data_IF_466304433581
#
_entry.id   IF_466304433581
#
_cell.length_a   1.000
_cell.length_b   1.000
_cell.length_c   1.000
_cell.angle_alpha   90.00
_cell.angle_beta   90.00
_cell.angle_gamma   90.00
#
_symmetry.space_group_name_H-M   'P 1'
#
loop_
_entity.id
_entity.type
_entity.pdbx_description
1 polymer ?
#
# COMPACT_ATOMS: atom_id res chain seq x y z
N UNK A 1 10.97 -27.23 -12.96
CA UNK A 1 9.69 -26.46 -12.94
C UNK A 1 9.68 -25.26 -12.80
N UNK A 2 9.21 -24.43 -13.57
CA UNK A 2 9.35 -23.44 -14.00
C UNK A 2 9.28 -21.90 -12.62
N UNK A 3 10.19 -21.20 -12.42
CA UNK A 3 10.11 -20.17 -11.65
C UNK A 3 8.80 -19.11 -12.25
N UNK A 4 7.99 -19.28 -11.93
CA UNK A 4 7.29 -18.52 -12.33
C UNK A 4 7.66 -17.32 -11.04
N UNK A 5 8.06 -16.37 -11.44
CA UNK A 5 8.21 -15.56 -10.54
C UNK A 5 6.78 -14.29 -10.01
N UNK A 6 6.46 -14.51 -9.14
CA UNK A 6 5.08 -13.77 -8.95
C UNK A 6 5.48 -12.06 -9.17
N UNK A 7 4.76 -11.38 -9.77
CA UNK A 7 5.24 -10.32 -10.14
C UNK A 7 4.05 -9.18 -9.37
N UNK A 8 4.79 -8.50 -8.66
CA UNK A 8 4.25 -6.92 -8.55
C UNK A 8 3.07 -6.38 -9.35
N UNK A 9 3.02 -6.66 -10.77
CA UNK A 9 2.26 -6.29 -11.57
C UNK A 9 0.72 -6.85 -11.17
N UNK A 10 0.88 -8.22 -10.98
CA UNK A 10 -0.14 -9.16 -10.49
C UNK A 10 -1.25 -8.66 -9.30
N UNK A 11 -0.42 -8.09 -8.10
CA UNK A 11 -1.06 -6.76 -7.05
C UNK A 11 -1.40 -5.19 -7.74
N UNK A 12 -1.64 -5.24 -8.61
CA UNK A 12 -2.11 -4.09 -9.30
C UNK A 12 -3.68 -4.31 -8.93
N UNK A 13 -4.62 -3.01 -8.18
CA UNK A 13 -6.15 -3.51 -8.32
C UNK A 13 -6.56 -3.06 -9.60
N UNK A 14 -7.02 -4.02 -10.30
CA UNK A 14 -7.88 -4.49 -11.13
C UNK A 14 -9.37 -4.36 -10.99
N UNK A 15 -10.13 -3.06 -10.53
CA UNK A 15 -11.39 -2.79 -10.36
C UNK A 15 -12.73 -3.49 -11.40
N UNK A 16 -12.07 -3.48 -12.11
CA UNK A 16 -12.93 -4.48 -13.34
C UNK A 16 -13.32 -5.96 -13.10
N UNK A 17 -12.23 -6.41 -12.46
CA UNK A 17 -12.07 -7.69 -11.85
C UNK A 17 -12.62 -7.58 -10.58
N UNK A 18 -13.14 -6.81 -10.01
CA UNK A 18 -13.75 -6.61 -8.55
C UNK A 18 -15.17 -6.38 -8.66
N UNK A 19 -15.67 -7.04 -7.32
CA UNK A 19 -16.84 -6.20 -6.53
C UNK A 19 -17.00 -4.96 -6.17
N UNK A 20 -16.09 -4.01 -6.21
CA UNK A 20 -15.99 -2.90 -5.57
C UNK A 20 -16.04 -2.93 -3.96
N UNK A 21 -15.39 -4.23 -3.75
CA UNK A 21 -15.01 -4.18 -2.01
C UNK A 21 -14.77 -2.92 -1.33
N UNK A 22 -13.67 -2.50 -2.12
CA UNK A 22 -13.05 -1.11 -1.19
C UNK A 22 -14.74 -0.29 -0.78
N UNK A 23 -15.40 -0.18 -1.98
CA UNK A 23 -16.45 0.85 -1.70
C UNK A 23 -17.54 0.33 -0.95
N UNK A 24 -17.89 -0.94 -0.34
CA UNK A 24 -19.17 -1.84 0.49
C UNK A 24 -18.42 -2.08 1.29
N UNK A 25 -16.98 -2.94 1.37
CA UNK A 25 -16.64 -3.52 2.82
C UNK A 25 -16.54 -2.61 3.84
N UNK A 26 -15.35 -1.54 3.85
CA UNK A 26 -15.00 -0.92 4.61
C UNK A 26 -15.53 0.66 4.82
N UNK A 27 -15.93 0.64 6.13
CA UNK A 27 -16.15 2.10 6.67
C UNK A 27 -15.59 2.93 6.18
N UNK A 28 -16.24 4.46 6.47
CA UNK A 28 -15.39 5.59 6.25
C UNK A 28 -16.60 6.78 7.10
N UNK A 29 -15.72 7.82 7.90
CA UNK A 29 -16.54 8.91 8.61
C UNK A 29 -16.38 10.19 8.20
N UNK A 30 -17.04 10.85 7.98
CA UNK A 30 -17.01 12.61 7.23
C UNK A 30 -15.93 13.13 7.82
N UNK A 31 -14.61 13.13 7.23
CA UNK A 31 -13.78 14.44 7.03
C UNK A 31 -13.16 15.04 6.01
N UNK A 32 -12.06 15.49 5.94
CA UNK A 32 -11.53 15.97 4.81
C UNK A 32 -10.72 15.16 3.54
N UNK A 33 -11.18 14.17 3.77
CA UNK A 33 -10.76 12.83 2.83
C UNK A 33 -11.96 12.41 2.32
N UNK A 34 -13.16 12.41 3.17
CA UNK A 34 -14.14 11.81 2.80
C UNK A 34 -15.80 12.86 3.34
N UNK A 35 -16.63 13.55 1.93
CA UNK A 35 -17.23 14.39 2.11
C UNK A 35 -18.50 13.95 3.53
N UNK A 36 -18.69 12.33 3.39
CA UNK A 36 -19.84 11.60 4.29
C UNK A 36 -19.58 10.64 4.82
N UNK A 37 -20.35 10.31 5.35
CA UNK A 37 -19.95 8.68 6.58
C UNK A 37 -20.91 7.23 6.01
N UNK A 38 -19.77 6.62 5.74
CA UNK A 38 -20.93 5.26 5.10
C UNK A 38 -19.88 4.19 6.45
N UNK A 39 -20.91 3.40 6.42
CA UNK A 39 -20.94 2.17 7.13
C UNK A 39 -20.48 1.25 6.92
N UNK A 40 -19.60 0.07 7.37
CA UNK A 40 -19.13 -1.00 6.68
C UNK A 40 -20.48 -1.91 6.37
N UNK A 41 -20.17 -2.75 5.30
CA UNK A 41 -21.52 -3.49 4.22
C UNK A 41 -22.59 -2.63 3.55
N UNK A 42 -22.42 -0.93 4.35
CA UNK A 42 -23.51 -0.43 2.98
C UNK A 42 -22.34 -0.06 2.30
N UNK A 43 -23.10 -0.37 0.54
CA UNK A 43 -22.78 0.34 -0.53
C UNK A 43 -22.25 1.80 -0.80
N UNK A 44 -21.33 2.57 -1.71
CA UNK A 44 -21.18 3.70 -1.25
C UNK A 44 -22.09 4.41 -2.30
N UNK A 45 -22.89 5.17 -1.98
CA UNK A 45 -23.75 6.09 -3.20
C UNK A 45 -23.71 6.19 -4.92
N UNK A 46 -21.80 5.95 -4.78
CA UNK A 46 -21.40 6.60 -5.98
C UNK A 46 -20.47 5.03 -6.78
N UNK A 47 -21.09 3.86 -6.01
CA UNK A 47 -20.70 2.34 -6.54
C UNK A 47 -22.16 2.00 -7.17
N UNK A 48 -21.19 2.26 -8.52
CA UNK A 48 -22.60 1.44 -9.72
C UNK A 48 -23.01 0.16 -9.79
N UNK A 49 -23.77 -0.62 -10.59
CA UNK A 49 -24.40 -1.52 -10.71
C UNK A 49 -23.28 -2.80 -11.44
N UNK A 50 -22.44 -2.14 -11.95
CA UNK A 50 -21.16 -2.82 -12.81
C UNK A 50 -19.91 -2.70 -11.46
N UNK A 51 -20.04 -2.59 -10.43
CA UNK A 51 -19.03 -2.67 -9.44
C UNK A 51 -18.43 -1.59 -9.42
N UNK A 52 -18.31 -0.62 -10.42
CA UNK A 52 -17.13 0.66 -10.80
C UNK A 52 -17.70 1.76 -9.82
N UNK A 53 -17.00 2.61 -9.55
CA UNK A 53 -17.01 3.93 -8.74
C UNK A 53 -17.17 4.82 -10.05
N UNK A 54 -18.35 5.42 -10.21
CA UNK A 54 -19.05 6.27 -11.04
C UNK A 54 -18.16 7.77 -11.10
N UNK A 55 -17.39 7.76 -10.15
CA UNK A 55 -16.48 9.02 -10.09
C UNK A 55 -15.25 9.24 -9.79
N UNK A 56 -14.49 7.85 -10.47
CA UNK A 56 -13.81 7.32 -9.95
C UNK A 56 -12.26 8.78 -10.48
N UNK A 57 -12.31 9.13 -11.98
CA UNK A 57 -11.85 10.17 -12.05
C UNK A 57 -11.70 11.66 -11.33
N UNK A 58 -12.93 11.82 -10.61
CA UNK A 58 -12.67 13.06 -9.89
C UNK A 58 -12.72 13.34 -8.44
N UNK A 59 -12.51 12.00 -8.12
CA UNK A 59 -12.67 11.74 -6.24
C UNK A 59 -12.47 12.70 -5.56
N UNK A 60 -10.78 13.50 -6.10
CA UNK A 60 -10.37 14.50 -5.10
C UNK A 60 -11.24 15.80 -5.07
N UNK A 61 -12.02 16.21 -6.34
CA UNK A 61 -12.72 17.49 -6.59
C UNK A 61 -14.11 17.13 -6.02
N UNK A 62 -14.28 15.77 -5.76
CA UNK A 62 -15.64 15.48 -4.97
C UNK A 62 -15.73 15.14 -3.92
N UNK A 63 -14.56 15.57 -3.06
CA UNK A 63 -14.59 15.00 -1.95
C UNK A 63 -14.49 13.69 -1.24
N UNK A 64 -13.59 13.18 -2.09
CA UNK A 64 -13.28 11.40 -1.56
C UNK A 64 -11.94 11.07 -1.83
N UNK A 65 -11.10 12.40 -1.73
CA UNK A 65 -9.55 12.01 -1.59
C UNK A 65 -8.68 10.81 -0.92
N UNK A 66 -9.49 10.74 0.41
CA UNK A 66 -9.38 9.35 1.10
C UNK A 66 -9.51 7.83 0.11
N UNK A 67 -10.70 8.23 -0.76
CA UNK A 67 -10.44 6.38 -1.93
C UNK A 67 -9.08 6.45 -2.83
N UNK A 68 -8.56 7.94 -3.04
CA UNK A 68 -6.98 8.10 -3.94
C UNK A 68 -5.95 7.75 -3.12
N UNK A 69 -5.81 7.65 -2.15
CA UNK A 69 -4.34 6.99 -0.68
C UNK A 69 -4.72 5.83 -0.38
N UNK A 70 -5.61 5.20 -0.88
CA UNK A 70 -5.89 3.74 -0.47
C UNK A 70 -5.70 2.86 -1.51
N UNK A 71 -5.27 1.92 -1.26
CA UNK A 71 -5.37 0.48 -2.21
C UNK A 71 -5.09 -0.36 -1.77
N UNK A 72 -5.74 -1.77 -2.17
CA UNK A 72 -6.05 -3.15 -1.76
C UNK A 72 -4.95 -3.84 -2.53
N UNK A 73 -3.74 -3.86 -3.27
CA UNK A 73 -3.13 -4.29 -3.61
C UNK A 73 -3.41 -6.16 -3.99
N UNK A 74 -4.47 -5.20 -5.11
CA UNK A 74 -4.99 -6.87 -6.13
C UNK A 74 -5.74 -7.71 -5.50
N UNK A 75 -5.82 -7.41 -3.45
CA UNK A 75 -7.10 -7.96 -3.28
C UNK A 75 -8.64 -8.37 -3.69
N UNK A 76 -8.87 -7.40 -3.49
CA UNK A 76 -10.72 -7.17 -4.26
C UNK A 76 -10.35 -8.41 -5.35
N UNK A 77 -10.24 -8.36 -6.18
CA UNK A 77 -10.03 -9.42 -7.48
C UNK A 77 -10.02 -10.46 -6.91
N UNK A 78 -8.98 -10.77 -6.24
CA UNK A 78 -8.36 -11.96 -5.82
C UNK A 78 -9.56 -13.11 -4.96
N UNK A 79 -10.51 -11.91 -4.47
CA UNK A 79 -11.81 -12.02 -3.56
C UNK A 79 -12.65 -12.90 -4.56
N UNK A 80 -13.02 -11.54 -5.33
CA UNK A 80 -13.96 -11.88 -6.16
C UNK A 80 -13.72 -12.71 -7.32
N UNK A 81 -12.70 -13.33 -8.36
CA UNK A 81 -12.53 -14.16 -9.03
C UNK A 81 -12.60 -15.40 -8.45
N UNK A 82 -11.30 -15.39 -7.49
CA UNK A 82 -10.66 -16.83 -7.09
C UNK A 82 -11.23 -17.26 -5.42
N UNK A 83 -11.87 -16.58 -4.76
CA UNK A 83 -12.05 -17.11 -3.47
C UNK A 83 -13.49 -17.31 -3.56
N UNK A 84 -14.18 -16.25 -3.97
CA UNK A 84 -16.07 -16.38 -4.67
C UNK A 84 -16.10 -16.83 -5.37
N UNK A 85 -15.28 -17.47 -6.95
CA UNK A 85 -15.73 -17.87 -7.88
C UNK A 85 -16.06 -17.06 -8.67
N UNK A 86 -16.11 -15.77 -8.62
CA UNK A 86 -17.03 -14.69 -9.68
C UNK A 86 -18.69 -14.56 -9.10
N UNK A 87 -18.92 -15.21 -7.97
CA UNK A 87 -20.09 -14.69 -7.42
C UNK A 87 -20.20 -13.77 -6.67
N UNK A 88 -21.00 -12.69 -7.12
CA UNK A 88 -21.22 -11.19 -6.53
C UNK A 88 -21.66 -11.40 -4.98
N UNK A 89 -21.54 -9.90 -4.05
CA UNK A 89 -22.32 -9.98 -2.93
C UNK A 89 -23.73 -9.33 -3.36
N UNK A 90 -24.07 -9.10 -4.11
CA UNK A 90 -25.51 -8.18 -4.68
C UNK A 90 -26.72 -9.47 -4.83
N UNK A 91 -26.29 -10.46 -5.08
CA UNK A 91 -27.26 -11.23 -5.95
C UNK A 91 -27.39 -12.46 -4.59
N UNK A 92 -26.44 -12.86 -4.06
CA UNK A 92 -26.32 -14.02 -2.94
C UNK A 92 -26.98 -13.98 -1.77
N UNK A 93 -26.72 -14.53 -0.24
CA UNK A 93 -27.39 -14.33 0.67
C UNK A 93 -26.41 -13.40 1.24
N UNK A 94 -27.26 -12.75 2.23
CA UNK A 94 -26.98 -11.84 3.47
C UNK A 94 -25.32 -12.16 3.79
N UNK A 95 -25.49 -13.52 4.20
CA UNK A 95 -24.57 -14.40 5.03
C UNK A 95 -22.94 -14.31 3.67
N UNK A 96 -23.43 -14.70 2.47
CA UNK A 96 -22.60 -14.59 1.29
C UNK A 96 -21.79 -13.50 1.58
N UNK A 97 -22.71 -12.39 1.39
CA UNK A 97 -22.21 -10.61 1.59
C UNK A 97 -20.74 -10.46 2.59
N UNK A 98 -21.57 -11.02 3.37
CA UNK A 98 -20.88 -11.10 4.93
C UNK A 98 -19.49 -11.68 4.85
N UNK A 99 -19.60 -13.35 4.61
CA UNK A 99 -18.44 -13.48 4.30
C UNK A 99 -17.31 -12.98 3.57
N UNK A 100 -17.62 -12.33 2.22
CA UNK A 100 -16.93 -11.63 1.35
C UNK A 100 -16.08 -10.54 1.86
N UNK A 101 -16.94 -9.69 2.97
CA UNK A 101 -16.94 -9.02 3.49
C UNK A 101 -15.81 -8.85 4.47
N UNK A 102 -15.78 -10.09 5.41
CA UNK A 102 -14.73 -10.28 6.20
C UNK A 102 -13.87 -10.98 6.01
N UNK A 103 -13.68 -11.44 4.33
CA UNK A 103 -12.56 -11.90 3.59
C UNK A 103 -11.69 -10.93 3.37
N UNK A 104 -12.38 -10.08 2.88
CA UNK A 104 -11.49 -9.33 1.87
C UNK A 104 -10.26 -8.23 2.50
N UNK A 105 -10.47 -7.62 4.13
CA UNK A 105 -9.69 -7.30 4.82
C UNK A 105 -7.90 -8.16 4.96
N UNK A 106 -8.83 -9.16 5.38
CA UNK A 106 -7.64 -10.66 5.36
C UNK A 106 -6.69 -10.85 4.57
N UNK A 107 -7.46 -10.75 3.11
CA UNK A 107 -6.86 -10.87 1.71
C UNK A 107 -5.56 -9.37 1.55
N UNK A 108 -6.61 -8.76 1.37
CA UNK A 108 -5.31 -7.45 1.59
C UNK A 108 -4.43 -7.04 2.59
N UNK A 109 -4.60 -7.51 3.56
CA UNK A 109 -3.40 -7.63 4.08
C UNK A 109 -2.29 -8.47 3.88
N UNK A 110 -2.73 -9.84 3.55
CA UNK A 110 -1.82 -11.10 2.74
C UNK A 110 -0.84 -10.34 1.22
N UNK A 111 -1.71 -9.04 1.08
CA UNK A 111 -1.32 -8.96 -0.62
C UNK A 111 -0.46 -7.72 -0.78
N UNK A 112 -0.97 -7.26 0.45
CA UNK A 112 0.15 -6.10 1.11
C UNK A 112 1.58 -6.56 1.45
N UNK A 113 1.29 -7.64 2.39
CA UNK A 113 2.61 -7.98 2.27
C UNK A 113 3.44 -9.31 1.37
N UNK A 114 2.92 -9.64 0.26
CA UNK A 114 3.43 -9.75 -0.99
C UNK A 114 4.23 -9.13 -1.84
N UNK A 115 3.21 -7.68 -1.43
CA UNK A 115 3.80 -6.62 -2.37
C UNK A 115 5.09 -6.28 -1.58
N UNK A 116 5.45 -5.80 -0.54
CA UNK A 116 6.49 -5.82 0.62
C UNK A 116 7.81 -6.76 0.16
N UNK A 117 7.43 -8.04 0.50
CA UNK A 117 8.06 -9.34 -0.35
C UNK A 117 8.69 -9.12 -1.72
N UNK A 118 8.19 -9.43 -2.20
CA UNK A 118 8.20 -9.09 -4.17
C UNK A 118 9.44 -7.95 -4.23
N UNK A 119 9.12 -7.07 -3.61
CA UNK A 119 10.45 -5.80 -3.87
C UNK A 119 11.58 -5.75 -2.93
N UNK A 120 11.46 -6.71 -1.84
CA UNK A 120 12.48 -7.47 -1.42
C UNK A 120 13.35 -7.96 -2.17
N UNK A 121 12.57 -9.31 -2.78
CA UNK A 121 13.24 -9.57 -3.71
C UNK A 121 14.29 -9.09 -4.62
N UNK A 122 14.12 -7.78 -5.12
CA UNK A 122 14.56 -6.99 -6.53
C UNK A 122 15.21 -6.48 -5.76
N UNK A 123 15.50 -6.26 -4.39
CA UNK A 123 16.83 -5.54 -3.89
C UNK A 123 18.49 -6.09 -3.43
N UNK A 124 19.43 -5.69 -4.33
CA UNK A 124 20.48 -6.28 -4.85
C UNK A 124 21.51 -6.83 -3.35
N UNK A 125 21.06 -5.64 -2.63
CA UNK A 125 21.34 -5.96 -0.90
C UNK A 125 21.26 -7.24 -0.17
N UNK A 126 19.78 -7.34 -0.60
CA UNK A 126 19.33 -8.47 0.09
C UNK A 126 19.36 -9.78 -0.50
N UNK A 127 20.58 -10.13 -1.79
CA UNK A 127 20.35 -11.17 -2.07
C UNK A 127 21.01 -12.52 -1.07
N UNK A 128 21.48 -12.23 0.57
CA UNK A 128 21.82 -13.35 1.02
C UNK A 128 20.14 -13.74 1.53
N UNK A 129 19.73 -13.12 1.34
CA UNK A 129 18.16 -13.53 2.48
C UNK A 129 16.99 -13.96 1.05
N UNK A 130 17.58 -14.23 -0.26
CA UNK A 130 16.71 -14.51 -0.73
C UNK A 130 15.94 -15.80 -0.85
N UNK A 131 17.02 -17.21 -0.48
CA UNK A 131 15.61 -18.34 0.11
C UNK A 131 14.77 -17.89 1.00
N UNK A 132 15.18 -17.25 2.26
CA UNK A 132 14.06 -17.28 3.16
C UNK A 132 12.85 -16.68 2.51
N UNK A 133 13.30 -15.80 2.35
CA UNK A 133 12.45 -14.45 1.55
C UNK A 133 11.74 -15.30 0.22
N UNK A 134 12.17 -16.11 -0.26
CA UNK A 134 10.78 -16.55 -1.38
C UNK A 134 10.15 -17.47 -0.78
N UNK A 135 10.48 -18.32 0.36
CA UNK A 135 9.86 -19.15 1.57
C UNK A 135 8.56 -18.97 1.66
N UNK A 136 8.83 -17.38 2.17
CA UNK A 136 7.41 -16.86 3.07
C UNK A 136 6.82 -16.03 1.91
N UNK A 137 7.30 -15.47 0.89
CA UNK A 137 6.40 -15.03 0.06
C UNK A 137 5.72 -16.44 -0.64
N UNK A 138 5.84 -17.79 -0.73
CA UNK A 138 5.62 -18.60 -1.31
C UNK A 138 4.46 -19.06 -0.71
N UNK A 139 4.81 -18.85 1.04
CA UNK A 139 3.63 -19.72 1.85
C UNK A 139 2.90 -18.52 2.08
N UNK A 140 3.01 -17.08 1.86
CA UNK A 140 1.88 -15.88 1.72
C UNK A 140 1.22 -16.05 1.07
N UNK A 141 1.67 -16.57 -0.35
CA UNK A 141 0.67 -16.65 -1.73
C UNK A 141 -0.04 -17.95 -1.45
N UNK A 142 -0.10 -19.07 -1.15
CA UNK A 142 -0.42 -20.28 -0.61
C UNK A 142 -1.63 -19.81 0.31
N UNK A 143 -1.59 -19.09 1.45
CA UNK A 143 -2.72 -18.60 2.20
C UNK A 143 -3.74 -17.47 1.33
N UNK A 144 -3.39 -16.87 0.67
CA UNK A 144 -4.29 -16.28 -0.05
C UNK A 144 -5.39 -17.11 -0.86
N UNK A 145 -4.79 -18.53 -1.03
CA UNK A 145 -6.11 -19.62 -1.77
C UNK A 145 -6.57 -20.29 -0.63
N UNK A 146 -6.98 -20.10 0.79
CA UNK A 146 -7.61 -20.63 1.51
C UNK A 146 -8.99 -20.34 0.93
N UNK A 147 -9.54 -21.07 2.00
CA UNK A 147 -11.42 -20.79 1.70
C UNK A 147 -11.96 -19.86 2.44
N UNK A 148 -12.82 -19.08 2.32
CA UNK A 148 -13.55 -18.17 3.13
C UNK A 148 -13.46 -18.65 4.52
N UNK A 149 -13.31 -19.66 5.03
CA UNK A 149 -13.19 -20.06 6.42
C UNK A 149 -11.90 -19.90 7.03
N UNK A 150 -11.17 -20.66 6.10
CA UNK A 150 -9.93 -20.79 6.67
C UNK A 150 -9.29 -19.54 6.76
N UNK A 151 -9.55 -18.01 5.37
CA UNK A 151 -9.07 -16.99 5.29
C UNK A 151 -9.58 -16.18 6.83
N UNK A 152 -11.09 -16.29 6.97
CA UNK A 152 -11.49 -15.87 7.89
C UNK A 152 -11.07 -15.98 9.69
N UNK A 153 -10.77 -17.28 9.59
CA UNK A 153 -9.87 -17.81 10.92
C UNK A 153 -8.37 -17.21 10.85
N UNK A 154 -8.01 -16.93 9.90
CA UNK A 154 -6.57 -16.83 9.97
C UNK A 154 -5.91 -15.38 11.11
N UNK A 155 -5.01 -15.84 11.96
CA UNK A 155 -3.99 -15.01 12.26
C UNK A 155 -3.06 -14.32 11.27
N UNK A 156 -3.74 -13.28 10.42
CA UNK A 156 -3.04 -12.22 9.87
C UNK A 156 -1.75 -11.58 10.47
N UNK A 157 -1.95 -11.40 12.11
CA UNK A 157 -1.12 -10.51 12.68
C UNK A 157 0.17 -11.33 13.12
N UNK A 158 0.18 -12.99 12.74
CA UNK A 158 1.47 -13.32 13.48
C UNK A 158 2.25 -13.69 12.08
N UNK A 159 1.31 -13.76 11.20
CA UNK A 159 1.99 -14.10 9.78
C UNK A 159 3.14 -12.88 9.47
N UNK A 160 2.52 -11.67 9.95
CA UNK A 160 2.78 -10.25 9.50
C UNK A 160 4.02 -10.31 10.01
N UNK A 161 3.86 -10.43 11.44
CA UNK A 161 5.15 -10.72 12.34
C UNK A 161 6.35 -11.35 11.75
N UNK A 162 6.22 -12.56 11.21
CA UNK A 162 7.10 -13.41 10.47
C UNK A 162 7.89 -12.71 9.24
N UNK A 163 7.01 -12.48 8.14
CA UNK A 163 7.72 -11.55 7.70
C UNK A 163 7.89 -10.48 7.41
N UNK A 164 7.50 -9.25 8.48
CA UNK A 164 8.36 -7.85 8.85
C UNK A 164 9.97 -8.46 9.64
N UNK A 165 9.96 -9.80 10.41
CA UNK A 165 11.55 -9.77 10.54
C UNK A 165 12.54 -9.90 9.65
N UNK A 166 12.05 -10.30 8.50
CA UNK A 166 12.85 -10.70 6.90
C UNK A 166 12.94 -9.53 6.29
N UNK A 167 12.08 -8.30 6.14
CA UNK A 167 11.54 -7.08 5.77
C UNK A 167 12.55 -6.27 6.44
N UNK A 168 13.05 -6.38 7.69
CA UNK A 168 13.80 -5.64 8.85
C UNK A 168 15.06 -5.59 8.17
N UNK A 169 15.71 -6.99 7.84
CA UNK A 169 16.70 -7.74 7.79
C UNK A 169 17.02 -7.19 6.58
N UNK A 170 16.05 -7.18 5.25
CA UNK A 170 16.62 -6.79 4.11
C UNK A 170 16.28 -5.40 3.68
N UNK A 171 15.70 -4.28 5.06
CA UNK A 171 15.95 -2.91 5.34
C UNK A 171 17.56 -3.03 5.78
N UNK A 172 18.07 -3.39 6.64
CA UNK A 172 19.49 -3.40 7.17
C UNK A 172 20.27 -3.84 6.24
N UNK A 173 20.17 -4.48 5.25
CA UNK A 173 21.57 -4.95 4.18
C UNK A 173 21.09 -3.51 3.05
N UNK A 174 19.83 -2.92 2.76
CA UNK A 174 19.52 -1.98 1.40
C UNK A 174 20.76 -0.61 1.95
N UNK A 175 20.36 0.02 3.39
CA UNK A 175 20.33 0.90 3.76
C UNK A 175 22.01 1.16 4.33
N UNK A 176 22.65 -0.35 4.38
CA UNK A 176 24.11 -0.02 4.61
C UNK A 176 25.19 0.77 3.50
N UNK A 177 24.48 0.06 2.40
CA UNK A 177 25.64 0.82 1.22
C UNK A 177 25.29 2.54 0.92
N UNK A 178 24.59 3.13 2.11
CA UNK A 178 24.44 4.85 2.17
C UNK A 178 25.42 5.80 2.90
N UNK A 179 26.38 4.70 3.60
CA UNK A 179 27.34 5.77 4.72
C UNK A 179 26.64 6.51 5.41
N UNK A 180 27.62 6.78 6.61
CA UNK A 180 27.58 7.83 7.66
C UNK A 180 27.09 7.37 8.76
N UNK A 181 26.36 8.43 9.68
CA UNK A 181 25.72 7.50 11.01
C UNK A 181 24.33 7.18 10.51
N UNK A 182 23.96 5.73 11.07
CA UNK A 182 22.79 5.50 10.89
C UNK A 182 21.65 6.32 11.40
N UNK A 183 20.20 7.06 10.38
CA UNK A 183 19.46 7.18 10.37
C UNK A 183 18.25 6.70 11.17
N UNK A 184 18.36 6.62 11.84
CA UNK A 184 16.66 5.55 12.68
C UNK A 184 15.66 6.46 13.14
N UNK A 185 14.94 6.49 12.45
CA UNK A 185 13.64 7.25 12.38
C UNK A 185 12.31 6.48 12.50
N UNK A 186 12.56 5.12 13.02
CA UNK A 186 11.21 4.42 12.54
C UNK A 186 10.18 4.99 13.85
N UNK A 187 9.25 4.77 13.24
CA UNK A 187 7.82 5.37 14.72
C UNK A 187 8.14 6.58 14.86
N UNK A 188 9.14 7.82 14.32
CA UNK A 188 9.48 8.46 14.94
C UNK A 188 7.75 9.63 14.47
N UNK A 189 7.74 10.62 15.68
CA UNK A 189 6.22 11.31 15.42
C UNK A 189 7.50 12.82 14.48
N UNK A 190 6.98 13.02 13.25
CA UNK A 190 7.77 14.09 12.88
C UNK A 190 6.94 14.92 12.11
N UNK A 191 5.59 15.11 12.43
CA UNK A 191 4.23 15.81 12.29
C UNK A 191 5.00 17.44 12.10
N UNK A 192 4.66 18.17 11.20
CA UNK A 192 4.92 19.58 10.82
C UNK A 192 6.53 19.77 10.68
N UNK A 193 7.30 18.78 10.99
CA UNK A 193 8.83 19.12 11.10
C UNK A 193 9.34 19.40 9.75
N UNK A 194 10.49 20.53 10.53
CA UNK A 194 10.96 21.61 8.55
C UNK A 194 12.47 20.57 8.60
N UNK A 195 12.30 19.48 7.63
CA UNK A 195 13.13 18.70 7.25
C UNK A 195 13.87 19.58 6.03
N UNK A 196 13.84 20.56 5.20
CA UNK A 196 14.39 21.30 3.59
C UNK A 196 15.65 21.06 3.16
N UNK A 197 15.32 20.87 2.88
CA UNK A 197 17.22 20.06 2.50
C UNK A 197 17.62 19.06 3.05
N UNK A 198 17.12 18.22 4.31
CA UNK A 198 17.65 17.34 5.23
C UNK A 198 18.51 16.26 4.23
N UNK A 199 19.62 15.74 4.59
CA UNK A 199 19.94 14.51 4.40
C UNK A 199 20.01 13.34 5.05
N UNK A 200 18.73 12.57 4.30
CA UNK A 200 17.97 11.30 4.90
C UNK A 200 18.60 10.37 4.09
N UNK A 201 18.95 10.18 3.51
CA UNK A 201 19.76 8.82 2.65
C UNK A 201 20.21 7.67 3.98
N UNK A 202 19.65 6.53 3.04
CA UNK A 202 19.47 5.14 3.93
C UNK A 202 18.69 5.64 5.30
N UNK A 203 17.77 6.40 5.47
CA UNK A 203 17.19 6.59 6.69
C UNK A 203 16.40 5.32 6.78
N UNK A 204 15.70 4.99 7.89
CA UNK A 204 14.92 3.94 8.52
C UNK A 204 13.50 5.16 9.05
N UNK A 205 13.07 5.07 8.14
CA UNK A 205 11.61 5.90 8.16
C UNK A 205 10.31 4.94 8.59
N UNK A 206 10.31 3.92 8.76
CA UNK A 206 9.54 2.65 9.04
C UNK A 206 8.57 3.31 10.28
N UNK A 207 7.09 3.65 9.40
CA UNK A 207 6.22 4.00 10.47
C UNK A 207 6.21 5.08 11.42
N UNK A 208 7.01 6.01 10.24
CA UNK A 208 7.18 7.45 10.70
C UNK A 208 6.19 8.36 10.48
N UNK A 209 5.57 8.92 11.57
CA UNK A 209 4.77 10.33 11.09
C UNK A 209 4.59 11.87 10.72
N UNK A 210 5.34 11.71 9.34
CA UNK A 210 5.63 13.15 8.48
C UNK A 210 4.43 13.96 8.21
N UNK A 211 3.32 13.64 8.81
CA UNK A 211 2.23 14.35 8.16
C UNK A 211 2.56 15.87 8.17
N UNK A 212 2.35 16.66 7.42
CA UNK A 212 2.57 17.86 6.62
C UNK A 212 4.11 18.51 6.68
N UNK A 213 4.67 17.31 7.07
CA UNK A 213 6.08 17.49 7.27
C UNK A 213 6.87 18.46 6.11
N UNK A 214 7.48 19.44 5.77
CA UNK A 214 8.36 19.64 5.25
C UNK A 214 9.75 19.40 4.78
N UNK A 215 9.34 18.32 3.27
CA UNK A 215 10.93 17.62 3.35
C UNK A 215 11.31 18.45 1.85
N UNK A 216 10.90 19.52 0.81
CA UNK A 216 11.27 20.27 -0.03
C UNK A 216 13.50 20.28 -0.20
N UNK A 217 13.23 19.27 -1.11
CA UNK A 217 14.59 19.32 -1.59
C UNK A 217 15.66 18.66 -0.86
N UNK A 218 15.25 17.90 -0.23
CA UNK A 218 15.53 16.61 0.93
C UNK A 218 16.25 15.05 0.41
N UNK A 219 17.04 14.52 0.71
CA UNK A 219 17.65 13.50 -0.06
C UNK A 219 17.06 12.30 0.87
N UNK A 220 16.56 11.73 0.55
CA UNK A 220 15.59 10.21 0.67
C UNK A 220 16.07 9.34 0.03
N UNK A 221 17.46 9.62 -0.62
CA UNK A 221 17.64 7.78 -1.87
C UNK A 221 18.09 6.71 -0.53
N UNK A 222 17.58 6.04 -1.22
CA UNK A 222 17.79 4.35 -0.17
C UNK A 222 17.22 4.58 1.22
N UNK A 223 15.80 5.57 1.31
CA UNK A 223 15.35 5.05 2.86
C UNK A 223 14.46 3.94 2.53
N UNK A 224 13.98 3.58 3.67
CA UNK A 224 12.63 2.43 4.13
C UNK A 224 11.80 3.36 4.41
N UNK A 225 10.64 3.49 3.69
CA UNK A 225 9.49 4.05 3.82
C UNK A 225 8.11 3.10 4.61
N UNK A 226 8.52 1.78 4.91
CA UNK A 226 7.02 0.99 5.49
C UNK A 226 6.26 1.68 6.34
N UNK A 227 5.11 2.03 6.03
CA UNK A 227 4.12 2.16 6.73
C UNK A 227 4.35 3.75 7.38
N UNK A 228 5.36 4.37 6.85
CA UNK A 228 5.45 6.06 7.26
C UNK A 228 3.89 6.94 6.85
N UNK A 229 3.73 7.65 7.45
CA UNK A 229 2.73 8.42 6.79
C UNK A 229 2.93 9.81 6.20
N UNK A 230 2.71 9.78 5.23
CA UNK A 230 3.19 11.14 4.31
C UNK A 230 2.17 11.83 4.07
N UNK A 231 1.05 11.95 4.96
CA UNK A 231 0.02 13.05 4.55
C UNK A 231 0.04 13.95 4.78
N UNK A 232 -0.10 14.93 3.40
CA UNK A 232 0.22 16.35 3.45
C UNK A 232 1.62 16.61 3.27
N UNK A 233 2.23 15.35 3.64
CA UNK A 233 4.20 15.90 3.43
C UNK A 233 4.56 16.63 2.21
N UNK A 234 5.39 17.85 2.20
CA UNK A 234 5.82 18.37 1.69
C UNK A 234 6.92 17.87 0.67
N UNK A 235 7.05 17.03 -0.90
CA UNK A 235 8.53 16.63 -1.39
C UNK A 235 8.38 17.22 -2.20
N UNK A 236 8.34 18.57 -2.62
CA UNK A 236 9.15 18.84 -3.84
C UNK A 236 10.20 19.34 -4.07
N UNK A 237 11.04 18.83 -5.16
CA UNK A 237 12.28 18.66 -5.47
C UNK A 237 13.14 18.30 -4.38
N UNK A 238 12.48 17.00 -3.75
CA UNK A 238 13.10 15.70 -2.91
C UNK A 238 13.52 14.79 -3.85
N UNK A 239 14.45 13.74 -3.50
CA UNK A 239 15.25 13.29 -4.36
C UNK A 239 15.18 11.16 -3.49
N UNK A 240 13.41 10.73 -4.12
CA UNK A 240 13.58 9.65 -3.62
C UNK A 240 14.35 8.49 -4.57
N UNK A 241 15.19 8.42 -4.82
CA UNK A 241 15.82 7.93 -6.09
C UNK A 241 16.01 6.44 -5.23
N UNK A 242 15.90 5.12 -5.33
CA UNK A 242 16.36 3.83 -4.59
C UNK A 242 15.65 3.90 -3.41
N UNK A 243 14.94 4.63 -3.15
CA UNK A 243 13.93 4.69 -1.33
C UNK A 243 12.83 3.30 -1.38
N UNK A 244 12.93 2.28 -1.01
CA UNK A 244 11.94 1.28 -1.32
C UNK A 244 11.01 1.08 -0.28
N UNK A 245 10.07 0.02 -0.83
CA UNK A 245 8.87 -0.16 0.42
C UNK A 245 8.10 1.00 0.27
N UNK A 246 8.35 2.10 -0.55
CA UNK A 246 7.12 3.03 -1.15
C UNK A 246 6.30 2.58 -1.85
N UNK A 247 4.88 2.88 -1.72
CA UNK A 247 3.67 2.81 -1.63
C UNK A 247 3.32 4.04 -2.62
N UNK A 248 2.37 3.51 -3.94
CA UNK A 248 1.81 4.53 -5.05
C UNK A 248 0.41 5.35 -3.69
N UNK A 249 0.04 4.85 -2.90
CA UNK A 249 -0.93 5.39 -2.13
C UNK A 249 -0.37 6.79 -0.69
N UNK A 250 1.05 6.55 -0.73
CA UNK A 250 1.82 7.37 0.30
C UNK A 250 2.11 8.36 -0.67
N UNK A 251 2.65 8.16 -2.12
CA UNK A 251 3.02 9.50 -3.00
C UNK A 251 1.48 10.30 -2.98
N UNK A 252 0.43 9.39 -3.22
CA UNK A 252 -0.83 10.21 -3.50
C UNK A 252 -1.22 11.00 -2.40
N UNK A 253 -1.09 10.71 -0.79
CA UNK A 253 -1.36 11.40 0.39
C UNK A 253 -0.35 12.34 0.24
N UNK A 254 0.78 12.42 -0.68
CA UNK A 254 1.72 14.07 -0.42
C UNK A 254 1.49 14.91 -1.32
N UNK A 255 2.44 15.45 -1.23
CA UNK A 255 2.71 17.02 -2.31
C UNK A 255 4.14 16.84 -2.96
N UNK A 256 4.27 16.89 -4.07
CA UNK A 256 5.48 17.07 -4.69
C UNK A 256 5.44 18.33 -5.96
N UNK A 257 6.26 18.13 -6.73
CA UNK A 257 6.88 18.61 -8.34
C UNK A 257 7.09 17.89 -9.18
N UNK A 258 7.62 18.80 -10.08
CA UNK A 258 7.86 18.13 -11.36
C UNK A 258 9.72 17.73 -11.30
N UNK A 259 10.43 18.24 -10.31
CA UNK A 259 12.09 18.01 -10.05
C UNK A 259 11.94 16.93 -8.47
N UNK A 260 10.68 16.38 -8.23
CA UNK A 260 10.97 15.44 -7.24
C UNK A 260 11.09 14.53 -8.16
N UNK A 261 12.32 13.64 -7.84
CA UNK A 261 12.98 12.41 -7.83
C UNK A 261 11.88 10.85 -7.84
N UNK A 262 11.36 10.24 -8.24
CA UNK A 262 10.95 8.96 -7.49
C UNK A 262 11.53 7.64 -7.72
N UNK A 263 11.08 6.06 -7.31
CA UNK A 263 12.17 5.50 -7.23
C UNK A 263 10.72 4.15 -8.19
N UNK A 264 11.10 4.08 -9.55
CA UNK A 264 11.20 3.46 -10.53
C UNK A 264 9.71 2.44 -9.91
N UNK A 265 9.39 2.13 -8.99
CA UNK A 265 8.27 0.98 -8.73
C UNK A 265 7.13 1.91 -8.47
N UNK A 266 6.77 3.47 -8.87
CA UNK A 266 5.58 4.45 -8.09
C UNK A 266 5.69 4.95 -9.78
N UNK A 267 4.55 5.55 -9.52
CA UNK A 267 4.23 6.72 -10.28
C UNK A 267 4.28 7.87 -9.92
N UNK A 268 4.52 8.97 -10.46
CA UNK A 268 4.32 10.19 -10.23
C UNK A 268 2.46 10.65 -10.09
N UNK A 269 2.31 11.31 -9.36
CA UNK A 269 0.71 11.46 -9.14
C UNK A 269 0.09 12.27 -9.65
N UNK A 270 -0.81 12.67 -10.81
CA UNK A 270 -1.56 13.49 -11.61
C UNK A 270 -1.48 14.93 -11.02
N UNK A 271 -1.83 14.82 -9.66
CA UNK A 271 -2.35 16.03 -9.15
C UNK A 271 -1.10 16.94 -8.45
N UNK A 272 -0.16 16.67 -8.64
CA UNK A 272 1.28 17.29 -8.53
C UNK A 272 1.95 17.65 -9.82
N UNK A 273 1.27 17.45 -11.11
CA UNK A 273 1.67 18.31 -12.62
C UNK A 273 0.67 19.25 -12.43
N UNK A 274 -0.70 19.46 -11.72
CA UNK A 274 -1.19 20.83 -11.76
C UNK A 274 -0.86 22.24 -11.08
N UNK A 275 -0.40 23.01 -12.28
CA UNK A 275 0.31 24.01 -11.47
C UNK A 275 -0.78 24.75 -10.44
N UNK A 276 -0.43 25.67 -9.23
CA UNK A 276 -1.10 26.34 -8.70
C UNK A 276 -0.49 27.12 -8.23
#
# INVERSE_FOLDING_TARGET
MQDQMFDRADLRGDCASCFGLCCVALPFAASADFAVDKAAGKPCHNLRDDHRCGIHDRLRQTGFTGCTVYDCFGAGQKVAQVTFGGQDWRTGSREHARRMFDVFPVVRQLHELLWYLTEALTLPAARPLRGELRRILDRTEELTRGTPDELAALDVAAHRQDVNVLLLKASELARAGFGGRKKNRRGADLMGARLRGADLRGANLRGAYLIAADLTGADLRGADLIGADLRDTDLTDADLTGAFFLTQPQLNAARGSAGTRLPASVGRPVHWTADV
#
